data_IF_782357365765
#
_entry.id   IF_782357365765
#
_cell.length_a   1.000
_cell.length_b   1.000
_cell.length_c   1.000
_cell.angle_alpha   90.00
_cell.angle_beta   90.00
_cell.angle_gamma   90.00
#
_symmetry.space_group_name_H-M   'P 1'
#
loop_
_entity.id
_entity.type
_entity.pdbx_description
1 polymer ?
#
# COMPACT_ATOMS: atom_id res chain seq x y z
N UNK A 1 11.25 -38.65 32.48
CA UNK A 1 10.84 -39.38 31.75
C UNK A 1 10.17 -37.84 30.38
N UNK A 2 10.82 -38.10 29.30
CA UNK A 2 10.73 -36.68 28.22
C UNK A 2 9.85 -37.12 27.42
N UNK A 3 8.67 -37.17 26.99
CA UNK A 3 7.96 -37.32 25.87
C UNK A 3 7.94 -36.17 24.48
N UNK A 4 9.03 -37.47 23.56
CA UNK A 4 8.56 -36.27 22.23
C UNK A 4 7.43 -35.78 21.86
N UNK A 5 7.02 -34.66 21.70
CA UNK A 5 5.81 -34.18 20.60
C UNK A 5 6.13 -34.87 19.13
N UNK A 6 5.20 -35.07 18.89
CA UNK A 6 4.99 -35.64 17.35
C UNK A 6 5.38 -34.46 16.61
N UNK A 7 5.94 -35.08 15.56
CA UNK A 7 6.23 -33.69 14.52
C UNK A 7 5.20 -33.30 13.42
N UNK A 8 4.69 -32.28 13.79
CA UNK A 8 3.78 -31.98 13.10
C UNK A 8 3.91 -31.89 11.45
N UNK A 9 3.27 -32.45 10.24
CA UNK A 9 3.90 -31.82 9.10
C UNK A 9 3.64 -30.92 8.64
N UNK A 10 4.77 -30.05 7.95
CA UNK A 10 4.28 -29.28 7.48
C UNK A 10 3.62 -29.24 6.27
N UNK A 11 2.36 -29.01 5.43
CA UNK A 11 2.04 -29.36 4.27
C UNK A 11 2.01 -27.97 3.52
N UNK A 12 3.61 -28.78 2.66
CA UNK A 12 3.79 -27.32 1.66
C UNK A 12 2.66 -27.22 0.58
N UNK A 13 2.00 -26.12 0.83
CA UNK A 13 1.00 -25.95 -0.14
C UNK A 13 1.69 -24.78 -1.14
N UNK A 14 2.04 -25.37 -2.47
CA UNK A 14 2.07 -24.49 -4.22
C UNK A 14 1.19 -23.43 -4.14
N UNK A 15 1.29 -21.73 -4.09
CA UNK A 15 0.75 -21.25 -4.32
C UNK A 15 1.15 -21.62 -6.18
N UNK A 16 -0.32 -21.62 -6.43
CA UNK A 16 -0.34 -21.97 -8.18
C UNK A 16 -0.10 -20.86 -8.94
N UNK A 17 1.02 -21.23 -9.45
CA UNK A 17 1.07 -20.28 -10.72
C UNK A 17 1.45 -19.02 -11.68
N UNK A 18 1.07 -17.89 -10.31
CA UNK A 18 0.83 -16.91 -10.58
C UNK A 18 1.70 -15.85 -9.95
N UNK A 19 2.04 -14.97 -10.62
CA UNK A 19 3.66 -14.38 -10.50
C UNK A 19 3.31 -13.32 -9.37
N UNK A 20 3.11 -14.19 -8.28
CA UNK A 20 2.85 -13.76 -6.63
C UNK A 20 4.59 -12.84 -6.19
N UNK A 21 4.56 -11.68 -5.81
CA UNK A 21 5.46 -10.99 -5.12
C UNK A 21 5.53 -11.61 -3.52
N UNK A 22 7.16 -12.05 -3.62
CA UNK A 22 7.30 -11.80 -2.19
C UNK A 22 6.48 -11.59 -1.08
N UNK A 23 6.55 -9.69 -1.29
CA UNK A 23 5.33 -9.11 -0.09
C UNK A 23 4.26 -9.19 -0.07
N UNK A 24 3.95 -10.17 -1.25
CA UNK A 24 2.22 -10.37 -1.33
C UNK A 24 2.02 -11.98 -0.75
N UNK A 25 2.86 -12.50 -0.85
CA UNK A 25 2.75 -14.00 -0.14
C UNK A 25 2.90 -13.75 1.15
N UNK A 26 4.21 -12.92 1.62
CA UNK A 26 3.98 -12.62 3.22
C UNK A 26 2.90 -11.91 4.02
N UNK A 27 1.57 -10.72 2.95
CA UNK A 27 0.80 -10.52 3.54
C UNK A 27 0.06 -11.35 3.43
N UNK A 28 -0.40 -12.03 2.63
CA UNK A 28 -1.61 -13.49 2.51
C UNK A 28 -1.46 -14.55 3.63
N UNK A 29 0.22 -14.67 3.88
CA UNK A 29 0.24 -15.87 4.79
C UNK A 29 -0.01 -15.36 6.52
N UNK A 30 0.38 -14.13 6.66
CA UNK A 30 0.75 -13.63 7.71
C UNK A 30 0.51 -12.48 8.49
N UNK A 31 -0.26 -11.82 7.62
CA UNK A 31 -0.87 -10.83 7.60
C UNK A 31 -0.02 -9.38 8.00
N UNK A 32 1.03 -9.38 6.83
CA UNK A 32 2.35 -8.95 7.32
C UNK A 32 2.35 -7.57 6.47
N UNK A 33 1.84 -5.77 6.69
CA UNK A 33 1.61 -4.77 5.59
C UNK A 33 2.83 -4.41 5.67
N UNK A 34 3.00 -4.41 4.27
CA UNK A 34 4.48 -3.79 3.65
C UNK A 34 4.63 -2.35 2.72
N UNK A 35 5.98 -1.59 3.36
CA UNK A 35 5.78 -0.35 2.15
C UNK A 35 6.00 -1.31 0.80
N UNK A 36 6.59 -2.37 0.87
CA UNK A 36 6.87 -2.96 -0.67
C UNK A 36 5.56 -3.21 -1.60
N UNK A 37 4.63 -4.13 -0.47
CA UNK A 37 3.16 -4.60 -1.25
C UNK A 37 2.34 -2.95 -1.28
N UNK A 38 2.46 -2.56 -0.78
CA UNK A 38 1.51 -1.02 -1.40
C UNK A 38 2.18 -0.22 -1.94
N UNK A 39 3.43 -0.14 -2.35
CA UNK A 39 3.99 0.06 -3.73
C UNK A 39 3.98 -1.08 -5.12
N UNK A 40 3.81 -2.28 -4.84
CA UNK A 40 3.53 -2.90 -6.22
C UNK A 40 2.22 -2.68 -6.21
N UNK A 41 1.40 -2.89 -5.46
CA UNK A 41 -0.24 -2.78 -5.71
C UNK A 41 -0.82 -1.54 -6.38
N UNK A 42 -0.11 -0.46 -5.67
CA UNK A 42 -0.32 1.03 -6.15
C UNK A 42 0.37 1.35 -7.87
N UNK A 43 1.51 0.76 -7.46
CA UNK A 43 2.16 0.99 -9.11
C UNK A 43 1.27 -0.04 -10.15
N UNK A 44 1.18 -1.55 -9.85
CA UNK A 44 0.59 -2.52 -10.54
C UNK A 44 -1.14 -1.84 -11.10
N UNK A 45 -1.83 -0.96 -10.26
CA UNK A 45 -2.69 -0.20 -10.55
C UNK A 45 -2.75 0.91 -11.68
N UNK A 46 -1.64 1.44 -11.57
CA UNK A 46 -1.70 2.39 -12.56
C UNK A 46 -1.20 1.65 -13.57
N UNK A 47 -0.23 0.90 -13.53
CA UNK A 47 -0.04 0.19 -15.13
C UNK A 47 -1.22 -0.37 -15.52
N UNK A 48 -2.33 -0.81 -14.55
CA UNK A 48 -3.55 -1.48 -15.63
C UNK A 48 -4.29 -0.66 -16.29
N UNK A 49 -4.13 0.48 -15.07
CA UNK A 49 -4.84 1.23 -15.71
C UNK A 49 -4.30 2.50 -16.78
N UNK A 50 -3.32 2.26 -17.26
CA UNK A 50 -2.42 3.21 -17.81
C UNK A 50 -2.24 4.72 -17.15
N UNK A 51 -2.36 4.82 -16.06
CA UNK A 51 -2.52 6.11 -15.13
C UNK A 51 -1.33 6.46 -14.03
N UNK A 52 -0.13 6.82 -15.11
CA UNK A 52 0.85 6.84 -14.29
C UNK A 52 1.37 8.49 -13.13
N UNK A 53 0.48 9.44 -13.76
CA UNK A 53 0.54 10.78 -13.18
C UNK A 53 -0.20 10.38 -11.90
N UNK A 54 0.06 10.96 -10.55
CA UNK A 54 -0.05 10.58 -9.47
C UNK A 54 -1.54 11.49 -9.14
N UNK A 55 -2.07 12.45 -9.90
CA UNK A 55 -3.22 13.34 -10.20
C UNK A 55 -4.27 12.56 -10.79
N UNK A 56 -3.97 12.09 -12.25
CA UNK A 56 -4.61 11.46 -12.95
C UNK A 56 -4.92 9.79 -12.03
N UNK A 57 -4.56 9.47 -11.33
CA UNK A 57 -4.50 7.82 -10.53
C UNK A 57 -5.46 8.37 -9.66
N UNK A 58 -5.11 9.53 -8.80
CA UNK A 58 -5.90 10.07 -7.77
C UNK A 58 -7.58 10.27 -7.78
N UNK A 59 -7.55 10.65 -9.37
CA UNK A 59 -8.91 11.02 -9.53
C UNK A 59 -9.65 9.70 -10.17
N UNK A 60 -8.62 8.65 -10.40
CA UNK A 60 -9.42 7.31 -10.75
C UNK A 60 -9.61 6.42 -9.39
N UNK A 61 -8.95 6.50 -7.93
CA UNK A 61 -9.35 5.90 -6.80
C UNK A 61 -10.38 6.72 -6.33
N UNK A 62 -10.83 7.71 -6.56
CA UNK A 62 -12.15 8.42 -6.33
C UNK A 62 -13.32 8.28 -7.37
N UNK A 63 -13.34 7.95 -8.44
CA UNK A 63 -14.16 7.59 -9.55
C UNK A 63 -14.17 5.73 -8.83
N UNK A 64 -13.58 4.90 -8.05
CA UNK A 64 -13.43 3.93 -7.42
C UNK A 64 -13.94 3.77 -6.13
N UNK A 65 -14.68 4.92 -5.61
CA UNK A 65 -15.16 5.55 -4.11
C UNK A 65 -13.99 5.04 -3.11
N UNK A 66 -12.92 5.29 -3.38
CA UNK A 66 -11.87 5.32 -2.00
C UNK A 66 -12.03 7.22 -2.00
N UNK A 67 -12.17 7.74 -0.73
CA UNK A 67 -12.37 8.71 -0.26
C UNK A 67 -11.00 9.60 -0.28
N UNK A 68 -11.00 11.07 -0.15
CA UNK A 68 -9.83 11.79 -0.16
C UNK A 68 -10.03 12.41 1.20
N UNK A 69 -9.75 11.71 2.03
CA UNK A 69 -10.71 12.21 3.19
C UNK A 69 -8.37 12.50 4.54
N UNK A 70 -7.69 12.32 3.90
CA UNK A 70 -6.48 12.44 4.37
C UNK A 70 -5.77 14.12 3.81
N UNK A 71 -5.60 14.68 4.46
CA UNK A 71 -4.72 16.34 4.22
C UNK A 71 -3.15 15.93 3.70
N UNK A 72 -2.90 16.26 3.19
CA UNK A 72 -1.70 16.39 2.69
C UNK A 72 -0.94 18.00 2.39
N UNK A 73 0.50 18.12 3.04
CA UNK A 73 0.87 18.94 2.91
C UNK A 73 2.33 19.29 2.29
N UNK A 74 1.82 19.39 1.21
CA UNK A 74 2.76 19.64 -0.03
C UNK A 74 3.92 20.82 -0.05
N UNK A 75 5.22 20.06 0.46
CA UNK A 75 6.42 21.42 0.25
C UNK A 75 6.68 21.51 -1.17
N UNK A 76 6.46 23.39 -1.66
CA UNK A 76 6.72 23.32 -2.77
C UNK A 76 8.02 24.30 -2.99
N UNK A 77 8.66 24.42 -4.07
CA UNK A 77 9.91 25.08 -4.10
C UNK A 77 9.88 26.60 -3.51
N UNK A 78 11.11 27.10 -2.86
CA UNK A 78 11.01 28.01 -2.31
C UNK A 78 9.84 28.13 -0.68
N UNK A 79 9.91 27.25 -0.18
CA UNK A 79 9.42 27.01 0.88
C UNK A 79 7.94 27.29 1.95
N UNK A 80 7.38 27.16 0.26
CA UNK A 80 5.78 27.13 0.32
C UNK A 80 5.00 26.30 0.30
N UNK A 81 4.37 25.88 1.49
CA UNK A 81 3.24 25.02 1.71
C UNK A 81 1.89 25.00 1.03
N UNK A 82 1.72 24.17 0.37
CA UNK A 82 0.25 23.93 -0.05
C UNK A 82 -0.57 22.85 0.35
N UNK A 83 -1.53 22.93 1.08
CA UNK A 83 -2.42 21.70 1.59
C UNK A 83 -3.09 21.24 0.43
N UNK A 84 -3.70 19.91 0.15
CA UNK A 84 -4.56 19.63 -0.45
C UNK A 84 -5.07 18.35 0.06
N UNK A 85 -6.16 17.75 -0.22
CA UNK A 85 -6.97 16.43 0.35
C UNK A 85 -6.79 15.09 -0.81
N UNK A 86 -5.97 13.94 -0.38
CA UNK A 86 -5.88 13.14 -0.74
C UNK A 86 -6.52 11.72 -0.31
N UNK A 87 -6.91 10.48 -1.28
CA UNK A 87 -6.68 9.33 -0.69
C UNK A 87 -5.68 8.54 0.32
N UNK A 88 -5.99 7.57 1.08
CA UNK A 88 -5.36 7.38 2.12
C UNK A 88 -4.11 6.85 1.15
N UNK A 89 -4.13 5.78 -0.04
CA UNK A 89 -3.00 5.20 -0.84
C UNK A 89 -1.57 6.34 -1.21
N UNK A 90 -2.53 7.35 -1.55
CA UNK A 90 -1.73 8.06 -2.23
C UNK A 90 -1.01 9.50 -1.24
N UNK A 91 -1.92 9.74 -0.32
CA UNK A 91 -0.88 10.04 1.05
C UNK A 91 0.11 9.03 1.85
N UNK A 92 -0.01 7.97 1.63
CA UNK A 92 0.60 6.83 2.12
C UNK A 92 2.73 6.61 1.20
N UNK A 93 2.06 7.05 -0.25
CA UNK A 93 3.11 6.87 -1.40
C UNK A 93 3.71 8.47 -1.34
N UNK A 94 3.44 9.55 -1.51
CA UNK A 94 3.74 10.69 -0.74
C UNK A 94 4.80 10.30 0.18
N UNK A 95 4.07 10.01 1.71
CA UNK A 95 5.17 9.98 2.17
C UNK A 95 6.27 8.75 2.32
N UNK A 96 6.12 7.91 1.64
CA UNK A 96 7.36 7.15 1.16
C UNK A 96 8.43 7.73 0.01
N UNK A 97 7.67 8.46 -0.88
CA UNK A 97 8.45 8.99 -1.50
C UNK A 97 9.02 10.41 -1.27
N UNK A 98 8.45 11.29 -0.79
CA UNK A 98 9.20 12.63 0.30
C UNK A 98 9.00 12.59 1.44
N UNK A 99 10.29 11.46 1.71
CA UNK A 99 10.76 11.49 3.57
C UNK A 99 11.32 12.81 4.02
N UNK A 100 11.63 13.77 3.03
CA UNK A 100 12.63 15.15 3.28
C UNK A 100 11.09 15.99 3.87
N UNK A 101 10.11 15.14 2.94
CA UNK A 101 8.43 16.48 3.68
C UNK A 101 8.33 15.99 5.10
N UNK A 102 8.87 16.63 6.19
CA UNK A 102 8.00 16.29 7.67
C UNK A 102 7.35 16.93 7.85
N UNK A 103 6.44 17.91 7.11
CA UNK A 103 5.15 18.91 7.26
C UNK A 103 4.17 18.21 7.68
N UNK A 104 4.04 16.37 7.43
CA UNK A 104 2.95 15.75 6.91
C UNK A 104 3.48 14.57 8.35
N UNK A 105 2.28 14.33 9.13
CA UNK A 105 2.62 13.35 10.34
C UNK A 105 2.65 11.53 9.19
N UNK A 106 3.74 11.21 10.60
CA UNK A 106 3.98 9.50 9.49
C UNK A 106 2.55 8.76 9.59
N UNK A 107 2.23 7.90 8.18
CA UNK A 107 1.53 6.83 8.89
C UNK A 107 1.44 5.64 9.51
N UNK A 108 0.35 5.29 9.96
CA UNK A 108 0.64 3.60 11.23
C UNK A 108 0.69 2.58 10.63
N UNK A 109 0.94 1.88 11.08
CA UNK A 109 0.68 0.39 10.44
C UNK A 109 -0.35 -0.44 9.86
N UNK A 110 -1.65 0.63 10.69
CA UNK A 110 -3.11 0.47 10.45
C UNK A 110 -3.66 1.16 9.44
N UNK A 111 -2.92 2.49 8.57
CA UNK A 111 -2.96 3.09 7.91
C UNK A 111 -2.49 2.75 6.77
N UNK A 112 -1.10 1.94 6.78
CA UNK A 112 -0.84 0.81 5.56
C UNK A 112 -1.44 -0.69 5.23
N UNK A 113 -2.05 -1.06 6.46
CA UNK A 113 -2.75 -2.38 6.50
C UNK A 113 -4.34 -2.07 5.31
N UNK A 114 -5.05 -0.94 6.11
CA UNK A 114 -6.38 -0.19 5.42
C UNK A 114 -5.47 0.13 3.71
N UNK A 115 -4.46 0.71 3.79
CA UNK A 115 -4.51 0.93 2.36
C UNK A 115 -4.31 -0.37 1.22
N UNK A 116 -3.34 -1.36 2.08
CA UNK A 116 -3.41 -2.30 1.19
C UNK A 116 -5.12 -3.31 0.89
N UNK A 117 -5.20 -3.16 1.62
CA UNK A 117 -6.77 -3.68 1.63
C UNK A 117 -7.95 -2.72 0.55
N UNK A 118 -7.93 -1.71 0.71
CA UNK A 118 -7.86 -0.48 -0.30
C UNK A 118 -7.86 -1.23 -1.48
N UNK A 119 -6.02 -0.60 -2.07
CA UNK A 119 -5.44 -0.94 -3.46
C UNK A 119 -5.91 -2.99 -4.06
N UNK A 120 -5.90 -3.79 -2.75
CA UNK A 120 -6.41 -5.25 -3.02
C UNK A 120 -7.87 -5.49 -3.74
N UNK A 121 -8.80 -4.54 -3.24
CA UNK A 121 -10.28 -4.31 -3.53
C UNK A 121 -10.52 -3.77 -4.84
N UNK A 122 -9.60 -3.15 -5.44
CA UNK A 122 -10.23 -2.09 -6.81
C UNK A 122 -8.93 -3.46 -8.08
N UNK A 123 -8.12 -4.30 -7.59
CA UNK A 123 -7.24 -5.27 -8.60
C UNK A 123 -8.39 -6.14 -8.66
N UNK A 124 -8.95 -6.67 -8.26
CA UNK A 124 -9.87 -7.89 -8.25
C UNK A 124 -11.20 -7.64 -9.11
#
# INVERSE_FOLDING_TARGET
MLFKEKNRRTVINRIDGTKTTYSEVNYIVFDIPTIDYHNELYGGLQEKQNLYDIDEFEDYLEKESIIKDKIYIRLLPGGKLKKYKVTLPTYIRHLIHHPENTNNNPFTRDDLNKSIKLLRDLRN
#
